data_IF_362032130705
#
_entry.id   IF_362032130705
#
_cell.length_a   1.000
_cell.length_b   1.000
_cell.length_c   1.000
_cell.angle_alpha   90.00
_cell.angle_beta   90.00
_cell.angle_gamma   90.00
#
_symmetry.space_group_name_H-M   'P 1'
#
loop_
_entity.id
_entity.type
_entity.pdbx_description
1 polymer ?
#
# COMPACT_ATOMS: atom_id res chain seq x y z
N UNK A 1 35.18 17.13 7.40
CA UNK A 1 34.31 17.86 7.85
C UNK A 1 34.00 17.74 6.78
N UNK A 2 34.02 19.09 5.71
CA UNK A 2 33.08 18.79 4.45
C UNK A 2 32.41 18.08 3.81
N UNK A 3 32.37 16.49 3.86
CA UNK A 3 31.89 15.77 2.83
C UNK A 3 30.41 15.16 3.66
N UNK A 4 30.97 14.75 5.39
CA UNK A 4 29.87 14.15 5.77
C UNK A 4 28.59 15.30 6.29
N UNK A 5 28.78 16.91 6.55
CA UNK A 5 28.04 17.69 6.31
C UNK A 5 26.98 17.88 5.05
N UNK A 6 27.68 17.44 3.97
CA UNK A 6 26.87 17.50 3.02
C UNK A 6 26.10 16.65 2.52
N UNK A 7 26.43 14.85 3.04
CA UNK A 7 25.67 14.00 3.15
C UNK A 7 24.78 13.98 3.94
N UNK A 8 24.68 14.46 5.22
CA UNK A 8 23.83 15.15 6.54
C UNK A 8 22.81 15.38 6.21
N UNK A 9 22.68 16.69 5.08
CA UNK A 9 22.30 17.66 4.94
C UNK A 9 21.34 17.33 3.76
N UNK A 10 21.66 16.35 3.03
CA UNK A 10 21.34 15.98 1.44
C UNK A 10 20.22 14.73 2.04
N UNK A 11 20.52 14.14 2.92
CA UNK A 11 19.41 13.02 4.14
C UNK A 11 18.33 13.63 4.61
N UNK A 12 18.77 15.15 4.98
CA UNK A 12 17.30 15.76 5.81
C UNK A 12 16.95 16.31 5.11
N UNK A 13 17.10 16.67 3.48
CA UNK A 13 16.48 17.46 2.72
C UNK A 13 15.66 16.11 1.76
N UNK A 14 16.10 15.08 1.53
CA UNK A 14 15.59 13.91 1.38
C UNK A 14 14.13 13.32 2.08
N UNK A 15 14.51 13.67 3.61
CA UNK A 15 13.33 13.04 5.05
C UNK A 15 12.57 13.85 4.53
N UNK A 16 12.86 15.38 4.47
CA UNK A 16 11.83 16.86 4.30
C UNK A 16 10.76 16.35 3.25
N UNK A 17 11.11 16.07 1.94
CA UNK A 17 10.57 15.90 1.02
C UNK A 17 9.68 14.61 1.02
N UNK A 18 10.32 13.43 1.47
CA UNK A 18 9.73 12.10 1.77
C UNK A 18 8.29 12.34 2.73
N UNK A 19 8.58 13.18 3.88
CA UNK A 19 7.50 13.81 4.61
C UNK A 19 6.22 14.57 3.92
N UNK A 20 6.56 15.37 3.15
CA UNK A 20 5.57 16.14 2.36
C UNK A 20 4.70 15.45 1.94
N UNK A 21 5.29 14.60 0.70
CA UNK A 21 4.58 13.60 -0.10
C UNK A 21 3.33 12.73 1.15
N UNK A 22 4.08 11.95 1.96
CA UNK A 22 3.50 10.91 2.41
C UNK A 22 2.22 12.44 3.44
N UNK A 23 2.32 13.13 3.59
CA UNK A 23 1.15 13.86 4.30
C UNK A 23 0.54 14.07 2.97
N UNK A 24 0.75 14.83 2.04
CA UNK A 24 0.22 15.23 0.27
C UNK A 24 -0.69 13.77 -0.16
N UNK A 25 -0.29 12.75 0.06
CA UNK A 25 -0.77 11.95 -0.10
C UNK A 25 -1.68 11.01 0.91
N UNK A 26 -1.34 11.39 1.63
CA UNK A 26 -2.57 10.81 2.87
C UNK A 26 -3.60 11.50 2.53
N UNK A 27 -3.87 13.01 2.24
CA UNK A 27 -4.65 13.66 2.43
C UNK A 27 -5.56 13.13 1.03
N UNK A 28 -4.25 12.89 -0.02
CA UNK A 28 -5.77 12.65 -1.44
C UNK A 28 -6.30 11.17 -0.67
N UNK A 29 -5.68 9.81 -0.39
CA UNK A 29 -6.32 9.19 -0.09
C UNK A 29 -7.39 9.03 0.89
N UNK A 30 -7.44 9.95 1.86
CA UNK A 30 -8.63 10.52 2.61
C UNK A 30 -9.57 10.87 1.85
N UNK A 31 -9.35 11.77 0.98
CA UNK A 31 -10.33 12.73 0.13
C UNK A 31 -10.98 11.18 -1.08
N UNK A 32 -10.09 10.35 -1.20
CA UNK A 32 -10.47 9.45 -2.56
C UNK A 32 -11.88 8.59 -2.04
N UNK A 33 -11.41 8.14 -0.39
CA UNK A 33 -12.20 7.27 0.17
C UNK A 33 -13.48 8.29 1.10
N UNK A 34 -13.52 9.61 1.05
CA UNK A 34 -14.83 10.12 1.36
C UNK A 34 -15.39 10.25 -0.39
N UNK A 35 -14.87 10.38 -1.05
CA UNK A 35 -15.73 10.54 -2.64
C UNK A 35 -16.68 9.17 -2.95
N UNK A 36 -17.77 9.76 -3.42
CA UNK A 36 -18.73 8.52 -3.66
C UNK A 36 -17.93 7.46 -4.76
N UNK A 37 -18.84 6.09 -4.16
CA UNK A 37 -17.57 5.15 -5.18
C UNK A 37 -18.14 4.82 -7.10
N UNK A 38 -17.14 4.76 -7.43
CA UNK A 38 -17.63 4.56 -8.93
C UNK A 38 -17.64 6.28 -9.91
N UNK A 39 -17.54 7.03 -9.00
CA UNK A 39 -17.61 8.86 -9.07
C UNK A 39 -16.43 9.10 -10.41
N UNK A 40 -16.28 10.06 -10.84
CA UNK A 40 -14.79 10.45 -11.54
C UNK A 40 -14.45 11.54 -10.77
N UNK A 41 -14.68 11.35 -9.44
CA UNK A 41 -14.25 12.17 -8.22
C UNK A 41 -12.95 11.07 -7.77
N UNK A 42 -13.78 10.18 -7.29
CA UNK A 42 -12.95 8.84 -6.62
C UNK A 42 -11.77 8.44 -7.81
N UNK A 43 -12.12 8.33 -9.03
CA UNK A 43 -11.26 7.75 -9.63
C UNK A 43 -9.91 8.93 -9.94
N UNK A 44 -10.30 10.25 -10.19
CA UNK A 44 -9.52 11.57 -10.36
C UNK A 44 -8.15 11.18 -8.86
N UNK A 45 -9.38 11.28 -7.63
CA UNK A 45 -8.10 11.24 -6.54
C UNK A 45 -7.40 9.94 -6.57
N UNK A 46 -8.15 8.80 -6.53
CA UNK A 46 -7.15 7.51 -6.82
C UNK A 46 -6.24 7.99 -7.60
N UNK A 47 -6.31 8.67 -8.85
CA UNK A 47 -5.02 8.01 -9.61
C UNK A 47 -4.16 9.64 -9.28
N UNK A 48 -4.26 10.47 -9.05
CA UNK A 48 -3.56 11.57 -8.01
C UNK A 48 -2.92 11.18 -6.95
N UNK A 49 -3.59 10.40 -6.05
CA UNK A 49 -2.90 9.20 -5.18
C UNK A 49 -1.68 8.61 -5.03
N UNK A 50 -1.91 8.03 -6.34
CA UNK A 50 -1.11 6.71 -6.91
C UNK A 50 -0.29 7.81 -7.69
N UNK A 51 -0.35 8.81 -8.11
CA UNK A 51 0.91 9.48 -9.11
C UNK A 51 1.82 10.55 -8.08
N UNK A 52 1.16 10.87 -6.91
CA UNK A 52 1.95 11.27 -5.53
C UNK A 52 3.21 10.55 -5.13
N UNK A 53 2.66 9.00 -4.92
CA UNK A 53 3.36 8.22 -4.26
C UNK A 53 4.55 7.83 -5.59
N UNK A 54 4.20 7.67 -6.67
CA UNK A 54 4.93 7.42 -7.88
C UNK A 54 5.92 8.28 -8.11
N UNK A 55 5.62 9.87 -8.09
CA UNK A 55 6.43 10.51 -7.78
C UNK A 55 7.40 10.81 -6.89
N UNK A 56 7.07 10.68 -5.23
CA UNK A 56 7.98 10.41 -4.38
C UNK A 56 8.72 9.54 -4.12
N UNK A 57 8.32 8.60 -4.52
CA UNK A 57 9.08 7.73 -4.30
C UNK A 57 10.36 7.09 -5.76
N UNK A 58 10.37 7.49 -6.40
CA UNK A 58 10.96 7.81 -7.60
C UNK A 58 12.93 8.27 -6.95
N UNK A 59 13.32 7.03 -7.08
CA UNK A 59 14.56 6.97 -6.36
C UNK A 59 16.17 6.87 -7.66
N UNK A 60 16.84 6.71 -7.78
CA UNK A 60 17.76 6.16 -8.86
C UNK A 60 18.56 4.95 -8.39
N UNK A 61 17.90 4.60 -7.73
CA UNK A 61 18.47 3.22 -7.00
C UNK A 61 17.51 2.31 -6.83
N UNK A 62 17.42 0.90 -7.58
CA UNK A 62 16.34 -0.20 -7.68
C UNK A 62 17.54 -1.35 -8.55
N UNK A 63 18.84 -1.19 -8.47
CA UNK A 63 19.32 -2.14 -8.55
C UNK A 63 19.92 -2.95 -7.60
N UNK A 64 20.30 -4.19 -7.57
CA UNK A 64 21.18 -5.37 -6.86
C UNK A 64 20.75 -5.98 -5.82
N UNK A 65 19.27 -6.40 -6.06
CA UNK A 65 18.40 -7.39 -5.78
C UNK A 65 18.43 -8.24 -5.85
N UNK A 66 18.03 -10.10 -5.81
CA UNK A 66 17.40 -10.88 -6.23
C UNK A 66 15.75 -10.83 -6.55
N UNK A 67 15.28 -11.47 -7.73
CA UNK A 67 14.34 -10.85 -8.73
C UNK A 67 13.46 -12.01 -8.56
N UNK A 68 12.96 -12.73 -7.00
CA UNK A 68 12.30 -13.86 -7.29
C UNK A 68 10.69 -13.47 -7.66
N UNK A 69 10.23 -14.34 -8.40
CA UNK A 69 8.87 -13.71 -9.31
C UNK A 69 8.05 -14.65 -8.57
N UNK A 70 8.56 -16.11 -8.42
CA UNK A 70 7.47 -17.37 -7.97
C UNK A 70 7.09 -17.32 -6.50
N UNK A 71 8.13 -16.66 -5.68
CA UNK A 71 8.12 -16.85 -4.09
C UNK A 71 7.17 -15.52 -3.53
N UNK A 72 7.06 -14.56 -4.42
CA UNK A 72 6.01 -13.45 -3.85
C UNK A 72 4.82 -13.19 -4.66
N UNK A 73 4.82 -14.00 -5.63
CA UNK A 73 3.17 -14.62 -6.28
C UNK A 73 2.88 -15.47 -4.92
N UNK A 74 3.34 -16.27 -4.85
CA UNK A 74 2.89 -17.39 -4.09
C UNK A 74 2.17 -17.04 -2.14
N UNK A 75 3.42 -15.98 -1.58
CA UNK A 75 3.36 -15.53 -0.51
C UNK A 75 1.77 -14.04 -0.78
N UNK A 76 1.93 -13.96 -1.69
CA UNK A 76 0.56 -13.11 -1.99
C UNK A 76 -1.08 -13.70 -2.23
N UNK A 77 -0.72 -15.29 -2.84
CA UNK A 77 -1.52 -16.15 -2.75
C UNK A 77 -2.27 -16.76 -1.36
N UNK A 78 -1.15 -17.09 -0.54
CA UNK A 78 -0.99 -17.34 0.72
C UNK A 78 -2.02 -16.35 1.52
N UNK A 79 -1.38 -15.14 1.54
CA UNK A 79 -1.13 -14.28 2.81
C UNK A 79 -2.94 -13.80 2.62
N UNK A 80 -3.90 -14.09 0.97
CA UNK A 80 -4.95 -13.87 0.42
C UNK A 80 -5.69 -14.70 0.86
N UNK A 81 -5.30 -16.29 0.96
CA UNK A 81 -6.28 -17.14 1.26
C UNK A 81 -6.29 -17.14 2.86
N UNK A 82 -5.33 -16.75 3.54
CA UNK A 82 -5.23 -16.29 5.22
C UNK A 82 -6.70 -15.15 5.22
N UNK A 83 -6.49 -14.04 4.54
CA UNK A 83 -7.29 -12.81 4.56
C UNK A 83 -9.00 -13.18 4.66
N UNK A 84 -9.24 -14.32 3.27
CA UNK A 84 -9.59 -15.19 3.14
C UNK A 84 -10.89 -15.62 3.95
N UNK A 85 -10.45 -16.57 5.08
CA UNK A 85 -10.24 -17.47 5.92
C UNK A 85 -10.52 -16.61 6.78
N UNK A 86 -10.13 -15.55 7.33
CA UNK A 86 -10.24 -14.61 8.69
C UNK A 86 -11.62 -13.95 8.08
N UNK A 87 -11.89 -13.45 6.68
CA UNK A 87 -13.38 -13.19 6.58
C UNK A 87 -14.45 -13.72 6.44
N UNK A 88 -14.29 -14.71 6.60
CA UNK A 88 -15.14 -16.11 6.68
C UNK A 88 -15.81 -16.32 8.04
N UNK A 89 -14.82 -15.67 8.89
CA UNK A 89 -15.25 -15.35 10.69
C UNK A 89 -15.75 -13.98 10.68
N UNK A 90 -15.01 -13.10 9.81
CA UNK A 90 -15.43 -11.44 10.28
C UNK A 90 -16.76 -11.32 9.86
N UNK A 91 -17.26 -11.67 8.70
CA UNK A 91 -18.66 -11.35 8.39
C UNK A 91 -19.84 -11.63 9.51
N UNK A 92 -19.14 -12.79 10.45
CA UNK A 92 -20.25 -12.80 11.63
C UNK A 92 -20.26 -11.79 12.44
N UNK A 93 -19.30 -11.02 12.91
CA UNK A 93 -19.18 -9.78 13.36
C UNK A 93 -19.65 -8.86 13.18
N UNK A 94 -20.65 -7.59 13.46
CA UNK A 94 -21.18 -6.74 12.99
C UNK A 94 -20.50 -5.35 12.51
N UNK A 95 -19.41 -5.54 13.25
CA UNK A 95 -18.81 -4.49 13.65
C UNK A 95 -17.90 -4.76 12.61
N UNK A 96 -16.86 -6.07 12.32
CA UNK A 96 -16.20 -5.87 11.20
C UNK A 96 -16.99 -6.09 9.72
N UNK A 97 -17.71 -6.82 9.75
CA UNK A 97 -18.96 -7.07 8.58
C UNK A 97 -19.22 -5.41 7.57
N UNK A 98 -19.50 -4.36 8.92
CA UNK A 98 -19.80 -3.34 8.11
C UNK A 98 -18.33 -2.49 7.86
N UNK A 99 -17.24 -2.71 8.26
CA UNK A 99 -15.89 -2.26 7.95
C UNK A 99 -15.60 -2.68 7.14
N UNK A 100 -15.79 -4.38 6.35
CA UNK A 100 -15.37 -4.45 5.23
C UNK A 100 -16.25 -4.18 4.43
N UNK A 101 -17.79 -4.44 4.78
CA UNK A 101 -18.66 -4.13 3.93
C UNK A 101 -18.39 -2.75 3.15
N UNK A 102 -17.83 -1.88 3.38
CA UNK A 102 -17.96 -0.17 3.68
C UNK A 102 -16.93 -0.39 2.21
N UNK A 103 -15.48 -0.75 2.45
CA UNK A 103 -14.60 -0.90 1.55
C UNK A 103 -14.79 -1.61 -0.14
N UNK A 104 -15.42 -2.69 0.63
CA UNK A 104 -15.74 -3.83 -0.76
C UNK A 104 -17.12 -2.91 -1.87
N UNK A 105 -17.73 -1.57 -1.58
CA UNK A 105 -18.69 -0.91 -1.78
C UNK A 105 -18.17 -0.08 -3.21
N UNK A 106 -16.88 0.08 -3.23
CA UNK A 106 -15.68 0.36 -4.57
C UNK A 106 -15.84 -0.49 -5.42
N UNK A 107 -15.82 -1.61 -5.07
CA UNK A 107 -15.75 -3.26 -6.40
C UNK A 107 -17.20 -3.47 -6.24
N UNK A 108 -18.37 -2.82 -5.91
CA UNK A 108 -19.58 -3.61 -5.62
C UNK A 108 -20.51 -3.79 -7.07
N UNK A 109 -20.08 -3.42 -7.86
CA UNK A 109 -20.58 -3.52 -9.40
C UNK A 109 -19.54 -4.68 -10.10
N UNK A 110 -18.93 -5.06 -9.34
CA UNK A 110 -17.73 -6.14 -9.55
C UNK A 110 -16.20 -5.58 -10.32
N UNK A 111 -15.33 -5.99 -10.03
CA UNK A 111 -13.99 -5.37 -10.49
C UNK A 111 -14.43 -5.27 -11.98
N UNK A 112 -14.32 -4.02 -12.49
CA UNK A 112 -14.40 -3.36 -13.58
C UNK A 112 -12.88 -3.58 -13.80
N UNK A 113 -12.69 -3.19 -15.03
CA UNK A 113 -11.18 -3.57 -15.12
C UNK A 113 -10.59 -1.82 -15.17
N UNK A 114 -11.50 -1.02 -14.89
CA UNK A 114 -10.68 0.41 -14.28
C UNK A 114 -10.60 0.23 -13.15
N UNK A 115 -11.50 0.07 -11.83
CA UNK A 115 -11.36 -0.74 -10.30
C UNK A 115 -9.91 -1.11 -10.41
N UNK A 116 -9.63 -2.11 -11.03
CA UNK A 116 -8.58 -3.07 -11.12
C UNK A 116 -7.32 -2.39 -11.20
N UNK A 117 -7.43 -1.91 -12.68
CA UNK A 117 -6.53 -0.97 -13.21
C UNK A 117 -5.91 0.01 -11.82
N UNK A 118 -7.08 1.03 -11.81
CA UNK A 118 -6.62 2.09 -10.34
C UNK A 118 -5.87 0.55 -9.03
N UNK A 119 -6.61 0.41 -8.83
CA UNK A 119 -6.30 -0.45 -7.33
C UNK A 119 -4.46 -1.06 -8.05
N UNK A 120 -4.05 -1.78 -8.74
CA UNK A 120 -3.09 -2.57 -8.99
C UNK A 120 -1.90 -1.11 -9.58
N UNK A 121 -2.30 0.08 -10.00
CA UNK A 121 -1.63 1.24 -10.52
C UNK A 121 -1.37 1.71 -8.75
N UNK A 122 -2.30 2.04 -8.12
CA UNK A 122 -2.18 2.06 -6.41
C UNK A 122 -1.11 1.45 -5.34
N UNK A 123 -1.75 -0.06 -5.79
CA UNK A 123 -0.44 -0.93 -4.89
C UNK A 123 0.95 -0.69 -5.16
N UNK A 124 1.06 -0.48 -7.11
CA UNK A 124 2.31 -0.79 -7.31
C UNK A 124 3.08 1.11 -6.60
N UNK A 125 2.60 2.16 -6.93
CA UNK A 125 2.80 3.18 -6.55
C UNK A 125 3.45 3.37 -4.79
N UNK A 126 2.44 2.42 -4.16
CA UNK A 126 2.27 2.46 -2.74
C UNK A 126 3.99 1.51 -2.19
N UNK A 127 3.92 0.67 -2.97
CA UNK A 127 5.37 -0.05 -3.04
C UNK A 127 6.83 0.98 -3.50
N UNK A 128 6.01 1.72 -4.44
CA UNK A 128 7.52 2.22 -4.87
C UNK A 128 7.71 3.93 -3.64
N UNK A 129 6.68 4.46 -2.91
CA UNK A 129 6.86 5.36 -1.87
C UNK A 129 6.83 5.00 -0.66
N UNK A 130 6.58 3.95 -0.48
CA UNK A 130 6.30 3.39 1.55
C UNK A 130 7.87 2.70 1.68
N UNK A 131 8.19 1.19 0.52
CA UNK A 131 9.50 0.14 0.42
C UNK A 131 10.46 0.81 -0.73
N UNK A 132 10.20 1.94 -1.16
CA UNK A 132 11.16 2.56 -1.86
C UNK A 132 11.41 3.59 -0.77
N UNK A 133 11.15 5.03 -1.37
CA UNK A 133 11.60 6.36 -0.54
C UNK A 133 11.51 6.30 0.94
N UNK A 134 10.48 5.68 1.46
CA UNK A 134 9.91 6.05 3.64
C UNK A 134 11.24 4.99 3.77
N UNK A 135 11.15 3.94 3.47
CA UNK A 135 12.00 2.72 3.98
C UNK A 135 13.79 3.07 3.85
N UNK A 136 13.98 3.71 2.49
CA UNK A 136 15.73 4.15 2.67
C UNK A 136 15.79 5.18 3.41
N UNK A 137 15.10 6.30 3.80
CA UNK A 137 15.17 7.51 4.65
C UNK A 137 15.38 6.92 6.22
N UNK A 138 14.59 5.75 6.11
CA UNK A 138 14.50 5.18 8.06
C UNK A 138 15.53 4.75 8.87
N UNK A 139 16.46 4.85 8.30
CA UNK A 139 17.98 4.72 8.96
C UNK A 139 18.14 3.36 9.66
N UNK A 140 18.21 2.72 11.31
CA UNK A 140 18.29 2.09 11.86
C UNK A 140 16.85 0.81 12.07
N UNK A 141 15.56 1.04 11.75
CA UNK A 141 14.60 0.68 11.78
C UNK A 141 13.53 0.80 10.42
N UNK A 142 13.67 0.64 9.76
CA UNK A 142 13.21 0.43 8.03
C UNK A 142 12.07 -0.12 8.31
N UNK A 143 12.08 -0.98 8.64
CA UNK A 143 10.80 -1.97 8.34
C UNK A 143 9.48 -1.44 9.76
N UNK A 144 10.06 -1.11 11.01
CA UNK A 144 9.23 -0.56 11.55
C UNK A 144 8.30 0.82 11.39
N UNK A 145 9.72 1.66 10.57
CA UNK A 145 9.26 3.01 10.16
C UNK A 145 8.32 2.93 8.59
N UNK A 146 8.82 2.25 7.99
CA UNK A 146 7.98 2.28 6.61
C UNK A 146 6.39 1.65 6.85
N UNK A 147 6.50 0.48 7.77
CA UNK A 147 5.36 -0.16 8.36
C UNK A 147 4.08 1.10 9.13
N UNK A 148 4.93 1.74 10.26
CA UNK A 148 4.23 2.44 10.38
C UNK A 148 3.83 4.25 9.71
N UNK A 149 4.11 4.35 8.76
CA UNK A 149 4.12 5.45 8.46
C UNK A 149 3.06 4.98 6.92
N UNK A 150 2.72 3.54 6.83
CA UNK A 150 1.81 2.68 6.04
C UNK A 150 0.27 3.17 6.66
N UNK A 151 0.84 2.41 7.85
CA UNK A 151 -0.67 1.93 8.88
C UNK A 151 -0.93 3.54 8.96
N UNK A 152 -0.63 4.52 9.70
CA UNK A 152 -0.66 5.69 9.40
C UNK A 152 -1.09 6.72 8.48
N UNK A 153 -1.00 6.65 7.62
CA UNK A 153 -1.38 6.80 6.01
C UNK A 153 -2.83 6.44 5.99
N UNK A 154 -2.97 5.23 6.21
CA UNK A 154 -4.13 3.98 6.21
C UNK A 154 -5.42 4.68 7.05
N UNK A 155 -4.94 5.32 7.82
CA UNK A 155 -6.02 5.77 9.35
C UNK A 155 -6.80 7.11 8.48
N UNK A 156 -6.40 7.26 7.35
CA UNK A 156 -7.41 8.79 6.62
C UNK A 156 -8.34 8.23 6.04
N UNK A 157 -8.26 6.39 5.26
CA UNK A 157 -9.65 6.13 5.40
C UNK A 157 -10.67 5.31 5.77
N UNK A 158 -10.80 5.91 7.36
CA UNK A 158 -11.55 5.60 8.38
C UNK A 158 -12.56 4.61 8.37
N UNK A 159 -11.12 3.52 7.74
CA UNK A 159 -11.55 2.14 7.57
C UNK A 159 -10.93 1.03 8.98
N UNK A 160 -11.30 0.67 9.56
CA UNK A 160 -10.34 -0.20 10.83
C UNK A 160 -9.57 -1.42 10.50
N UNK A 161 -10.94 -2.21 9.36
CA UNK A 161 -10.36 -3.12 8.70
C UNK A 161 -8.81 -3.34 8.08
N UNK A 162 -8.96 -1.67 7.15
CA UNK A 162 -7.77 -1.47 6.45
C UNK A 162 -6.40 -0.98 6.75
N UNK A 163 -6.63 -0.60 8.08
CA UNK A 163 -5.75 0.14 9.56
C UNK A 163 -5.03 -1.35 9.96
N UNK A 164 -5.97 -2.55 10.15
CA UNK A 164 -5.06 -3.65 10.41
C UNK A 164 -4.38 -4.28 8.96
N UNK A 165 -5.25 -4.14 7.96
CA UNK A 165 -4.34 -5.07 6.86
C UNK A 165 -3.11 -4.26 6.44
N UNK A 166 -3.03 -3.03 7.03
CA UNK A 166 -1.88 -2.67 6.52
C UNK A 166 -0.90 -2.27 7.37
N UNK A 167 -0.75 -2.77 9.11
CA UNK A 167 0.09 -3.39 9.83
C UNK A 167 0.75 -4.72 9.12
N UNK A 168 -0.47 -5.65 8.86
CA UNK A 168 0.24 -6.72 8.33
C UNK A 168 0.73 -6.81 7.46
N UNK A 169 -0.18 -6.56 6.24
CA UNK A 169 0.64 -6.38 4.94
C UNK A 169 1.89 -5.36 4.46
N UNK A 170 2.37 -4.34 5.48
CA UNK A 170 3.12 -3.56 5.86
C UNK A 170 4.54 -4.19 6.32
N UNK A 171 4.22 -4.54 7.12
CA UNK A 171 5.05 -5.29 7.83
C UNK A 171 5.71 -6.66 6.76
N UNK A 172 5.10 -7.52 6.59
CA UNK A 172 5.41 -8.27 5.24
C UNK A 172 6.00 -7.43 4.27
N UNK A 173 5.28 -6.81 3.84
CA UNK A 173 6.26 -6.47 2.56
C UNK A 173 7.66 -5.77 2.89
N UNK A 174 7.87 -4.97 4.02
CA UNK A 174 8.67 -4.27 4.60
C UNK A 174 10.07 -5.26 4.73
N UNK A 175 9.55 -6.26 5.20
CA UNK A 175 10.26 -7.92 5.37
C UNK A 175 10.90 -8.27 4.01
N UNK A 176 10.28 -8.49 3.00
CA UNK A 176 10.37 -8.85 1.55
C UNK A 176 11.35 -8.10 0.88
N UNK A 177 11.30 -6.62 0.88
CA UNK A 177 11.90 -5.42 0.78
C UNK A 177 13.19 -5.87 0.90
N UNK A 178 13.39 -5.90 2.64
CA UNK A 178 14.79 -6.27 3.42
C UNK A 178 15.20 -7.71 3.10
N UNK A 179 15.00 -8.65 2.64
CA UNK A 179 15.42 -9.64 2.59
C UNK A 179 15.39 -9.99 1.04
N UNK A 180 14.86 -9.38 -0.22
CA UNK A 180 15.55 -9.03 -1.51
C UNK A 180 16.08 -7.79 -1.99
N UNK A 181 16.29 -7.00 -0.59
CA UNK A 181 17.49 -6.05 -1.23
C UNK A 181 16.25 -4.98 -2.64
N UNK A 182 15.50 -5.06 -3.04
CA UNK A 182 14.57 -4.47 -4.36
C UNK A 182 13.03 -4.65 -3.77
N UNK A 183 12.24 -3.42 -4.49
CA UNK A 183 10.76 -3.38 -4.48
C UNK A 183 9.52 -4.67 -5.61
N UNK A 184 10.43 -5.35 -5.91
CA UNK A 184 9.84 -5.80 -6.95
C UNK A 184 8.52 -7.33 -6.01
N UNK A 185 9.40 -7.96 -5.05
CA UNK A 185 8.65 -8.77 -4.34
C UNK A 185 8.09 -8.88 -3.12
N UNK A 186 7.84 -7.30 -2.84
CA UNK A 186 6.62 -6.99 -2.27
C UNK A 186 5.66 -6.39 -3.61
N UNK A 187 5.85 -6.01 -4.48
CA UNK A 187 5.30 -5.41 -5.06
C UNK A 187 4.04 -6.24 -6.17
N UNK A 188 5.14 -7.62 -6.56
CA UNK A 188 4.38 -8.79 -6.72
C UNK A 188 3.25 -9.32 -5.49
N UNK A 189 3.91 -9.60 -4.55
CA UNK A 189 2.63 -10.17 -3.52
C UNK A 189 1.59 -8.88 -2.93
N UNK A 190 2.09 -7.69 -3.59
CA UNK A 190 1.02 -6.27 -2.98
C UNK A 190 -0.37 -6.51 -4.19
N UNK A 191 0.09 -7.12 -5.39
CA UNK A 191 -0.51 -7.13 -6.91
C UNK A 191 -1.03 -8.28 -7.14
N UNK A 192 -0.73 -9.01 -6.37
CA UNK A 192 -1.43 -10.75 -6.14
C UNK A 192 -2.23 -10.58 -5.04
N UNK A 193 -1.98 -10.05 -3.98
CA UNK A 193 -2.73 -10.03 -2.85
C UNK A 193 -4.61 -9.01 -3.38
N UNK A 194 -4.21 -7.66 -3.78
CA UNK A 194 -5.10 -6.89 -4.15
C UNK A 194 -6.26 -7.61 -5.36
N UNK A 195 -5.44 -8.59 -6.31
CA UNK A 195 -6.21 -8.66 -7.17
C UNK A 195 -7.17 -9.45 -6.87
N UNK A 196 -6.93 -11.11 -5.73
CA UNK A 196 -7.64 -11.92 -5.46
C UNK A 196 -8.45 -10.81 -4.41
N UNK A 197 -8.23 -10.15 -3.36
CA UNK A 197 -8.72 -9.55 -2.90
C UNK A 197 -9.97 -8.74 -3.63
N UNK A 198 -10.07 -8.32 -4.07
CA UNK A 198 -11.08 -7.30 -5.11
C UNK A 198 -11.67 -8.51 -6.40
N UNK A 199 -11.43 -9.56 -6.46
CA UNK A 199 -11.86 -10.43 -7.38
C UNK A 199 -12.83 -11.68 -6.53
N UNK A 200 -12.33 -12.07 -5.41
CA UNK A 200 -12.95 -12.90 -4.88
C UNK A 200 -13.45 -12.69 -3.34
N UNK A 201 -13.22 -11.47 -2.63
CA UNK A 201 -13.67 -11.32 -1.35
C UNK A 201 -15.10 -10.28 -1.95
N UNK A 202 -15.49 -9.02 -2.87
CA UNK A 202 -17.11 -8.95 -2.89
C UNK A 202 -18.14 -9.93 -2.70
N UNK A 203 -17.88 -11.22 -3.47
CA UNK A 203 -19.16 -12.06 -3.63
C UNK A 203 -19.14 -13.03 -2.42
N UNK A 204 -18.11 -12.86 -1.15
CA UNK A 204 -18.08 -13.17 0.03
C UNK A 204 -19.34 -12.39 1.19
N UNK A 205 -19.64 -11.15 1.02
CA UNK A 205 -20.03 -10.30 1.50
C UNK A 205 -21.65 -9.61 1.00
N UNK A 206 -22.17 -9.84 -0.30
CA UNK A 206 -23.09 -9.92 -0.95
C UNK A 206 -23.96 -10.53 -0.32
#
# INVERSE_FOLDING_TARGET
MTREFAHAAGLSARRRRVAAVAVAGTGLLGASFSAAPDSTEFYRLTLATAATWAAGGHTPDSGRGERPIVGPVLIGGATFAVFYGCALIARRIPFLRKAISRVLRYADRGPTPRVLLITLANGAAEEVFFRGAVYSVAGRRPVLVSTAVYACTTVATRNPALVLASVLMGTLFSLQRRATGGIQAPMLTHLTWSTLMLQCLPRLFR
#
